data_IF_227293277846
#
_entry.id   IF_227293277846
#
_cell.length_a   1.000
_cell.length_b   1.000
_cell.length_c   1.000
_cell.angle_alpha   90.00
_cell.angle_beta   90.00
_cell.angle_gamma   90.00
#
_symmetry.space_group_name_H-M   'P 1'
#
loop_
_entity.id
_entity.type
_entity.pdbx_description
1 polymer ?
#
# COMPACT_ATOMS: atom_id res chain seq x y z
N UNK A 1 -9.16 -26.48 -20.28
CA UNK A 1 -8.01 -27.12 -19.08
C UNK A 1 -8.49 -26.94 -17.30
N UNK A 2 -8.50 -27.95 -16.94
CA UNK A 2 -8.93 -27.69 -15.10
C UNK A 2 -8.31 -26.72 -14.22
N UNK A 3 -9.11 -25.64 -14.35
CA UNK A 3 -8.53 -24.53 -13.44
C UNK A 3 -8.92 -24.83 -11.98
N UNK A 4 -8.93 -23.92 -10.34
CA UNK A 4 -9.28 -24.17 -9.74
C UNK A 4 -9.78 -22.11 -9.67
N UNK A 5 -11.22 -22.10 -9.23
CA UNK A 5 -11.82 -20.91 -8.92
C UNK A 5 -12.03 -20.29 -7.85
N UNK A 6 -11.18 -19.28 -7.73
CA UNK A 6 -10.59 -18.43 -6.15
C UNK A 6 -12.22 -17.63 -6.15
N UNK A 7 -13.16 -17.73 -4.60
CA UNK A 7 -14.05 -17.14 -4.10
C UNK A 7 -13.43 -15.83 -4.10
N UNK A 8 -14.33 -15.16 -4.80
CA UNK A 8 -13.31 -13.11 -4.48
C UNK A 8 -14.74 -12.53 -3.69
N UNK A 9 -13.91 -12.51 -2.43
CA UNK A 9 -15.14 -12.10 -1.09
C UNK A 9 -14.89 -10.81 -1.31
N UNK A 10 -14.59 -9.79 -2.09
CA UNK A 10 -14.56 -8.22 -2.67
C UNK A 10 -13.71 -8.04 -1.54
N UNK A 11 -13.26 -6.82 -1.61
CA UNK A 11 -12.58 -6.05 -0.44
C UNK A 11 -11.97 -6.93 1.32
N UNK A 12 -10.99 -6.98 1.54
CA UNK A 12 -10.30 -7.39 2.54
C UNK A 12 -10.90 -9.27 2.30
N UNK A 13 -10.07 -9.66 1.18
CA UNK A 13 -9.74 -11.14 0.34
C UNK A 13 -8.35 -10.72 0.22
N UNK A 14 -7.16 -10.49 0.73
CA UNK A 14 -6.14 -10.43 0.29
C UNK A 14 -5.20 -11.65 0.32
N UNK A 15 -5.83 -12.90 0.97
CA UNK A 15 -5.55 -14.17 0.70
C UNK A 15 -5.53 -14.76 -0.81
N UNK A 16 -7.01 -14.63 -1.51
CA UNK A 16 -7.15 -14.88 -2.76
C UNK A 16 -5.87 -14.32 -3.81
N UNK A 17 -5.71 -13.04 -3.90
CA UNK A 17 -5.21 -12.04 -4.34
C UNK A 17 -3.60 -12.01 -4.23
N UNK A 18 -3.32 -12.69 -3.29
CA UNK A 18 -2.08 -13.07 -2.82
C UNK A 18 -1.50 -14.26 -3.72
N UNK A 19 -2.50 -15.44 -3.69
CA UNK A 19 -2.17 -16.79 -4.73
C UNK A 19 -2.56 -15.93 -5.94
N UNK A 20 -2.98 -15.51 -6.10
CA UNK A 20 -3.30 -14.88 -7.78
C UNK A 20 -2.01 -14.49 -8.50
N UNK A 21 -1.82 -13.33 -8.04
CA UNK A 21 -0.05 -13.10 -8.09
C UNK A 21 0.96 -13.93 -7.78
N UNK A 22 0.55 -14.79 -6.84
CA UNK A 22 2.17 -15.77 -6.68
C UNK A 22 2.20 -16.95 -7.55
N UNK A 23 0.83 -17.60 -8.30
CA UNK A 23 0.82 -18.03 -9.59
C UNK A 23 1.01 -17.87 -10.55
N UNK A 24 1.14 -16.11 -11.02
CA UNK A 24 1.68 -15.49 -11.54
C UNK A 24 3.00 -15.46 -11.39
N UNK A 25 3.79 -15.15 -10.83
CA UNK A 25 5.05 -15.16 -9.73
C UNK A 25 5.77 -16.61 -10.42
N UNK A 26 5.43 -17.72 -10.28
CA UNK A 26 5.70 -19.03 -10.53
C UNK A 26 5.25 -19.27 -12.15
N UNK A 27 4.81 -18.77 -13.22
CA UNK A 27 4.46 -18.39 -14.71
C UNK A 27 3.02 -20.02 -14.51
N UNK A 28 2.63 -19.93 -13.46
CA UNK A 28 1.19 -20.62 -13.31
C UNK A 28 0.17 -19.75 -13.57
N UNK A 29 -0.56 -20.29 -14.51
CA UNK A 29 -1.93 -19.93 -15.26
C UNK A 29 -2.83 -19.10 -13.83
N UNK A 30 -3.36 -17.74 -14.11
CA UNK A 30 -4.15 -16.99 -12.83
C UNK A 30 -4.17 -15.75 -13.38
N UNK A 31 -5.65 -15.77 -13.46
CA UNK A 31 -6.55 -14.56 -14.13
C UNK A 31 -7.49 -14.15 -13.79
N UNK A 32 -7.91 -12.54 -14.17
CA UNK A 32 -9.36 -12.18 -13.66
C UNK A 32 -10.35 -12.70 -13.95
N UNK A 33 -11.64 -13.44 -13.50
CA UNK A 33 -12.73 -13.91 -14.56
C UNK A 33 -13.53 -12.43 -14.13
N UNK A 34 -14.96 -12.44 -13.90
CA UNK A 34 -15.89 -11.61 -13.88
C UNK A 34 -16.17 -11.57 -12.55
N UNK A 35 -16.48 -12.71 -12.14
CA UNK A 35 -16.98 -13.21 -10.37
C UNK A 35 -16.16 -13.48 -9.45
N UNK A 36 -14.24 -14.05 -10.11
CA UNK A 36 -13.51 -14.04 -8.86
C UNK A 36 -12.51 -14.19 -9.72
N UNK A 37 -11.50 -15.40 -9.55
CA UNK A 37 -10.63 -15.49 -10.21
C UNK A 37 -9.85 -17.10 -10.21
N UNK A 38 -9.35 -17.21 -11.28
CA UNK A 38 -8.61 -18.41 -11.93
C UNK A 38 -7.82 -18.42 -11.59
N UNK A 39 -7.08 -19.70 -11.39
CA UNK A 39 -5.49 -20.14 -11.04
C UNK A 39 -5.39 -21.51 -11.69
N UNK A 40 -4.29 -21.77 -12.10
CA UNK A 40 -4.14 -23.19 -12.30
C UNK A 40 -4.55 -24.28 -11.07
N UNK A 41 -5.12 -25.52 -11.21
CA UNK A 41 -5.29 -26.36 -10.52
C UNK A 41 -4.74 -27.02 -9.93
N UNK A 42 -3.27 -26.87 -10.09
CA UNK A 42 -2.47 -27.34 -9.48
C UNK A 42 -2.04 -26.31 -8.00
N UNK A 43 -2.51 -25.48 -8.16
CA UNK A 43 -2.24 -24.52 -7.30
C UNK A 43 -3.29 -24.71 -5.95
N UNK A 44 -4.41 -25.26 -6.01
CA UNK A 44 -5.32 -25.83 -5.30
C UNK A 44 -5.08 -26.13 -3.77
N UNK A 45 -4.20 -26.65 -3.98
CA UNK A 45 -3.38 -27.12 -2.38
C UNK A 45 -2.85 -26.39 -1.78
N UNK A 46 -1.84 -25.08 -2.64
CA UNK A 46 -1.68 -23.89 -2.13
C UNK A 46 -2.68 -23.10 -1.43
N UNK A 47 -3.80 -23.10 -1.93
CA UNK A 47 -5.03 -22.14 -1.48
C UNK A 47 -5.31 -22.25 -0.88
N UNK A 48 -6.12 -23.83 -0.12
CA UNK A 48 -6.34 -24.52 0.57
C UNK A 48 -5.59 -24.05 1.88
N UNK A 49 -4.36 -24.51 2.15
CA UNK A 49 -3.24 -24.26 3.41
C UNK A 49 -2.94 -22.63 3.78
N UNK A 50 -3.69 -21.63 2.75
CA UNK A 50 -3.38 -20.34 2.81
C UNK A 50 -5.00 -19.77 3.40
N UNK A 51 -5.82 -20.72 3.08
CA UNK A 51 -7.19 -20.61 3.83
C UNK A 51 -8.47 -19.52 2.35
N UNK A 52 -7.86 -19.73 1.58
CA UNK A 52 -8.30 -19.18 0.07
C UNK A 52 -9.70 -20.13 -0.15
N UNK A 53 -10.70 -20.29 -0.59
CA UNK A 53 -12.05 -20.84 -0.87
C UNK A 53 -11.77 -20.53 -2.19
N UNK A 54 -12.35 -21.72 -2.59
CA UNK A 54 -12.63 -22.16 -4.41
C UNK A 54 -13.21 -23.76 -4.39
N UNK A 55 -13.08 -23.61 -6.01
CA UNK A 55 -13.51 -25.08 -6.46
C UNK A 55 -12.90 -25.35 -8.08
N UNK A 56 -12.40 -26.70 -8.09
CA UNK A 56 -12.00 -27.03 -9.30
C UNK A 56 -12.97 -27.08 -10.13
N UNK A 57 -13.05 -26.45 -11.64
CA UNK A 57 -13.40 -26.38 -12.51
C UNK A 57 -12.94 -26.26 -14.13
N UNK A 58 -14.25 -26.23 -15.13
CA UNK A 58 -13.47 -26.67 -16.44
C UNK A 58 -13.33 -24.22 -16.61
N UNK A 59 -12.03 -24.09 -17.32
CA UNK A 59 -11.70 -23.20 -17.75
C UNK A 59 -10.92 -23.04 -19.12
N UNK A 60 -10.79 -21.49 -19.43
CA UNK A 60 -9.39 -20.81 -20.16
C UNK A 60 -8.39 -21.15 -19.39
N UNK A 61 -6.92 -21.34 -19.56
CA UNK A 61 -5.94 -21.53 -18.56
C UNK A 61 -5.22 -20.16 -19.29
N UNK A 62 -5.06 -18.94 -19.06
CA UNK A 62 -4.60 -18.03 -18.75
C UNK A 62 -3.22 -17.45 -18.46
N UNK A 63 -2.17 -17.44 -18.67
CA UNK A 63 -1.11 -16.85 -18.02
C UNK A 63 -1.15 -15.66 -18.38
N UNK A 64 -1.17 -15.06 -17.06
CA UNK A 64 -0.86 -13.41 -17.04
C UNK A 64 0.33 -12.93 -16.19
N UNK A 65 0.98 -12.09 -17.15
CA UNK A 65 2.52 -12.11 -15.90
C UNK A 65 2.44 -10.93 -15.21
N UNK A 66 3.30 -10.81 -13.97
CA UNK A 66 3.30 -9.45 -13.41
C UNK A 66 4.07 -8.31 -13.70
N UNK A 67 3.57 -7.34 -12.90
CA UNK A 67 4.18 -6.35 -13.19
C UNK A 67 5.68 -5.91 -12.71
N UNK A 68 6.52 -5.58 -13.03
CA UNK A 68 7.69 -5.10 -12.40
C UNK A 68 7.54 -3.78 -11.97
N UNK A 69 7.61 -3.52 -10.72
CA UNK A 69 7.00 -2.63 -9.94
C UNK A 69 8.01 -1.56 -9.18
N UNK A 70 8.67 -0.60 -9.58
CA UNK A 70 9.41 0.33 -8.57
C UNK A 70 8.45 1.27 -7.60
N UNK A 71 8.83 1.51 -6.55
CA UNK A 71 8.47 2.50 -5.40
C UNK A 71 9.16 3.71 -5.82
N UNK A 72 9.29 4.66 -5.56
CA UNK A 72 10.31 5.82 -5.49
C UNK A 72 10.40 5.53 -3.78
N UNK A 73 11.71 5.87 -3.29
CA UNK A 73 11.99 6.06 -1.97
C UNK A 73 13.45 6.85 -2.00
N UNK A 74 13.28 8.02 -2.56
CA UNK A 74 14.16 9.15 -2.57
C UNK A 74 14.19 9.85 -1.58
N UNK A 75 15.27 10.95 -0.96
CA UNK A 75 15.28 11.59 0.29
C UNK A 75 14.07 12.46 -0.05
N UNK A 76 13.88 13.33 -0.78
CA UNK A 76 12.52 13.86 -1.12
C UNK A 76 11.14 13.32 -0.55
N UNK A 77 11.09 11.91 -0.16
CA UNK A 77 10.00 11.33 0.20
C UNK A 77 10.45 10.42 1.70
N UNK A 78 10.57 11.06 3.03
CA UNK A 78 10.38 10.26 3.78
C UNK A 78 9.58 9.06 4.41
N UNK A 79 10.14 8.10 5.23
CA UNK A 79 9.60 6.86 5.59
C UNK A 79 8.60 7.91 6.60
N UNK A 80 7.18 6.98 7.19
CA UNK A 80 6.49 6.12 6.54
C UNK A 80 5.92 6.06 5.09
N UNK A 81 6.15 7.08 4.31
CA UNK A 81 4.85 7.32 3.11
C UNK A 81 5.25 6.56 2.15
N UNK A 82 6.55 5.98 1.49
CA UNK A 82 6.69 4.82 0.58
C UNK A 82 6.52 3.42 1.13
N UNK A 83 6.64 3.26 2.67
CA UNK A 83 6.56 2.15 3.41
C UNK A 83 5.09 1.64 3.02
N UNK A 84 3.76 2.77 3.20
CA UNK A 84 2.47 2.22 3.33
C UNK A 84 2.31 1.54 1.42
N UNK A 85 3.05 1.82 0.82
CA UNK A 85 2.64 1.21 -0.14
C UNK A 85 3.41 0.02 -0.33
N UNK A 86 4.77 -0.12 0.08
CA UNK A 86 5.33 -1.40 0.32
C UNK A 86 4.10 -2.57 0.85
N UNK A 87 3.83 -1.98 2.22
CA UNK A 87 2.83 -3.22 2.87
C UNK A 87 1.35 -3.31 1.84
N UNK A 88 0.99 -2.22 1.26
CA UNK A 88 -0.14 -2.92 0.04
C UNK A 88 0.19 -3.96 -0.98
N UNK A 89 1.34 -3.53 -1.68
CA UNK A 89 1.61 -4.40 -2.41
C UNK A 89 2.26 -5.71 -2.15
N UNK A 90 2.95 -5.56 -1.08
CA UNK A 90 3.42 -7.19 -0.65
C UNK A 90 1.99 -7.94 -0.13
N UNK A 91 0.99 -7.12 0.79
CA UNK A 91 -0.27 -8.07 0.78
C UNK A 91 -1.25 -8.30 -0.25
N UNK A 92 -1.51 -7.66 -1.35
CA UNK A 92 -1.50 -8.49 -2.96
C UNK A 92 -0.90 -9.22 -3.31
N UNK A 93 0.84 -9.75 -2.55
CA UNK A 93 1.22 -10.58 -3.09
C UNK A 93 2.02 -10.40 -4.43
N UNK A 94 2.78 -8.91 -4.60
CA UNK A 94 3.10 -8.07 -5.45
C UNK A 94 4.69 -7.73 -4.65
N UNK A 95 5.96 -8.03 -5.79
CA UNK A 95 6.77 -7.70 -5.31
C UNK A 95 7.25 -6.39 -5.77
N UNK A 96 8.87 -5.43 -5.29
CA UNK A 96 8.47 -4.46 -5.59
C UNK A 96 10.13 -4.33 -5.64
N UNK A 97 10.39 -3.32 -6.11
CA UNK A 97 11.86 -2.14 -6.12
C UNK A 97 11.62 -1.00 -5.70
N UNK A 98 12.12 -0.63 -4.52
CA UNK A 98 12.57 0.97 -3.74
C UNK A 98 13.58 1.64 -5.30
N UNK A 99 13.21 2.38 -5.28
CA UNK A 99 14.35 3.27 -6.70
C UNK A 99 14.48 4.97 -6.13
N UNK A 100 15.83 5.34 -5.64
CA UNK A 100 15.58 6.49 -5.80
C UNK A 100 16.02 7.83 -6.84
N UNK A 101 16.46 8.99 -6.50
CA UNK A 101 16.60 9.82 -7.49
C UNK A 101 17.60 9.33 -8.96
N UNK A 102 18.84 9.17 -8.40
CA UNK A 102 20.46 8.52 -8.43
C UNK A 102 19.95 7.63 -9.99
N UNK A 103 19.12 6.80 -8.62
CA UNK A 103 18.70 5.51 -9.94
C UNK A 103 18.18 5.97 -11.17
N UNK A 104 16.89 6.57 -10.59
CA UNK A 104 16.26 7.22 -12.11
C UNK A 104 16.95 7.95 -12.70
N UNK A 105 17.59 8.72 -12.37
CA UNK A 105 18.55 9.57 -13.69
C UNK A 105 19.70 8.84 -14.43
N UNK A 106 20.30 7.53 -13.81
CA UNK A 106 20.57 6.62 -14.13
C UNK A 106 20.06 5.58 -15.15
N UNK A 107 18.77 5.97 -15.72
CA UNK A 107 18.32 5.33 -16.22
C UNK A 107 17.52 3.93 -15.78
N UNK A 108 17.32 3.83 -14.67
CA UNK A 108 16.95 2.53 -13.78
C UNK A 108 15.31 1.87 -14.35
N UNK A 109 14.46 3.25 -14.45
CA UNK A 109 13.21 2.86 -15.00
C UNK A 109 12.74 2.26 -16.09
N UNK A 110 13.36 1.97 -17.07
CA UNK A 110 13.51 1.42 -17.97
C UNK A 110 13.15 -0.60 -17.75
N UNK A 111 13.77 -0.73 -16.72
CA UNK A 111 13.70 -1.94 -16.47
C UNK A 111 11.99 -2.45 -15.81
N UNK A 112 11.37 -1.41 -15.19
CA UNK A 112 10.21 -1.37 -14.54
C UNK A 112 9.12 -1.17 -16.08
N UNK A 113 7.40 -1.64 -15.25
CA UNK A 113 6.63 -0.97 -16.38
C UNK A 113 5.89 -0.02 -15.07
N UNK A 114 6.22 0.04 -14.25
CA UNK A 114 4.91 0.36 -13.12
C UNK A 114 5.99 1.54 -12.03
N UNK A 115 5.85 3.06 -12.24
CA UNK A 115 6.11 3.94 -11.33
C UNK A 115 4.97 4.30 -9.94
N UNK A 116 5.80 3.46 -8.83
CA UNK A 116 4.36 4.34 -7.74
C UNK A 116 5.03 5.13 -7.10
N UNK A 117 4.36 6.63 -6.68
CA UNK A 117 5.20 7.68 -6.29
C UNK A 117 3.98 7.99 -5.33
N UNK A 118 4.53 7.90 -4.07
CA UNK A 118 3.73 8.30 -2.82
C UNK A 118 3.45 9.74 -2.00
N UNK A 119 2.64 9.76 -1.18
CA UNK A 119 2.51 11.19 -0.75
C UNK A 119 4.22 11.87 -0.01
N UNK A 120 3.95 12.36 0.92
CA UNK A 120 5.19 13.53 1.54
C UNK A 120 6.31 14.42 0.44
N UNK A 121 5.35 14.96 -0.28
CA UNK A 121 6.12 15.73 -1.13
C UNK A 121 5.08 16.44 -2.15
N UNK A 122 5.35 17.65 -2.04
CA UNK A 122 4.07 18.62 -2.74
C UNK A 122 4.69 19.80 -3.65
N UNK A 123 5.58 20.71 -3.40
CA UNK A 123 5.30 21.35 -3.43
C UNK A 123 6.39 22.47 -4.87
N UNK A 124 7.46 21.35 -4.97
CA UNK A 124 8.23 21.25 -6.01
C UNK A 124 8.44 20.34 -6.64
N UNK A 125 8.61 20.18 -8.16
CA UNK A 125 9.18 18.84 -8.88
C UNK A 125 10.33 18.46 -8.16
N UNK A 126 10.57 16.64 -8.71
CA UNK A 126 11.15 15.60 -7.99
C UNK A 126 12.96 16.73 -8.14
N UNK A 127 13.35 16.94 -9.09
CA UNK A 127 14.73 17.84 -9.50
C UNK A 127 15.29 18.97 -8.09
N UNK A 128 13.99 19.56 -7.77
CA UNK A 128 13.98 20.31 -6.54
C UNK A 128 14.29 19.99 -4.97
N UNK A 129 12.88 18.58 -5.23
CA UNK A 129 13.35 18.43 -3.77
C UNK A 129 14.66 17.28 -3.76
N UNK A 130 14.92 17.06 -4.26
CA UNK A 130 16.06 16.00 -4.56
C UNK A 130 17.98 16.85 -4.39
N UNK A 131 17.53 18.29 -5.05
CA UNK A 131 18.48 18.98 -5.52
C UNK A 131 19.22 18.58 -5.91
N UNK A 132 18.55 17.32 -7.72
CA UNK A 132 19.14 16.44 -8.67
C UNK A 132 18.75 16.79 -9.63
N UNK A 133 18.60 17.34 -10.74
CA UNK A 133 18.05 17.35 -12.11
C UNK A 133 18.25 16.15 -12.99
N UNK A 134 17.56 16.40 -13.63
CA UNK A 134 17.07 15.28 -14.60
C UNK A 134 15.98 14.12 -14.30
N UNK A 135 15.54 13.98 -13.14
CA UNK A 135 14.63 12.82 -12.33
C UNK A 135 13.04 13.31 -12.68
N UNK A 136 12.57 14.31 -13.26
CA UNK A 136 11.56 14.81 -13.72
C UNK A 136 11.29 14.34 -15.62
N UNK A 137 12.90 14.84 -16.17
CA UNK A 137 12.81 14.75 -17.30
C UNK A 137 12.87 13.05 -17.49
N UNK A 138 13.48 12.22 -16.96
CA UNK A 138 13.83 11.08 -16.94
C UNK A 138 12.29 10.42 -16.56
N UNK A 139 11.33 10.78 -15.55
CA UNK A 139 10.17 10.14 -15.28
C UNK A 139 9.10 10.51 -16.59
N UNK A 140 9.20 11.47 -17.44
CA UNK A 140 8.31 11.76 -18.37
C UNK A 140 9.17 11.03 -19.79
N UNK A 141 10.18 10.49 -20.07
CA UNK A 141 10.19 9.97 -21.03
C UNK A 141 9.91 8.58 -20.29
N UNK A 142 9.63 7.72 -19.68
CA UNK A 142 9.60 6.81 -18.86
C UNK A 142 7.61 6.79 -18.99
N UNK A 143 7.19 7.26 -18.56
CA UNK A 143 5.83 7.48 -19.36
C UNK A 143 5.59 7.64 -20.69
N UNK A 144 6.16 8.63 -21.48
CA UNK A 144 6.44 8.76 -22.92
C UNK A 144 6.60 7.24 -23.92
N UNK A 145 7.44 6.35 -23.12
CA UNK A 145 8.00 5.11 -23.67
C UNK A 145 6.60 3.95 -23.37
N UNK A 146 5.69 3.89 -22.46
CA UNK A 146 4.79 3.54 -22.26
C UNK A 146 4.83 2.80 -20.86
N UNK A 147 5.61 3.33 -19.67
CA UNK A 147 5.37 3.09 -18.26
C UNK A 147 4.20 3.62 -17.53
N UNK A 148 3.53 3.13 -16.63
CA UNK A 148 2.69 3.21 -15.79
C UNK A 148 2.92 3.94 -14.71
N UNK A 149 2.04 5.07 -14.65
CA UNK A 149 1.87 6.12 -12.63
C UNK A 149 1.44 5.42 -12.04
N UNK A 150 0.90 5.26 -10.71
CA UNK A 150 0.35 5.19 -9.82
C UNK A 150 0.74 6.24 -8.61
N UNK A 151 0.00 7.61 -8.17
CA UNK A 151 0.49 8.21 -7.43
C UNK A 151 -1.00 9.04 -6.03
N UNK A 152 -0.23 8.91 -5.23
CA UNK A 152 -1.02 9.26 -4.04
C UNK A 152 -0.65 10.42 -3.39
N UNK A 153 -1.65 11.41 -2.88
CA UNK A 153 -1.23 12.97 -2.70
C UNK A 153 -0.61 13.52 -3.38
N UNK A 154 0.80 13.27 -2.86
CA UNK A 154 1.74 14.24 -3.48
C UNK A 154 2.53 13.88 -4.82
N UNK A 155 2.16 12.75 -4.55
CA UNK A 155 2.34 11.36 -6.50
C UNK A 155 1.59 12.40 -7.36
N UNK A 156 0.06 12.62 -6.40
CA UNK A 156 -0.77 13.02 -7.05
C UNK A 156 -0.77 14.88 -7.66
N UNK A 157 -0.01 15.63 -6.47
CA UNK A 157 -0.09 16.46 -7.21
C UNK A 157 1.24 16.97 -7.80
N UNK A 158 2.12 15.61 -7.87
CA UNK A 158 3.20 15.89 -8.94
C UNK A 158 3.11 15.46 -10.41
N UNK A 159 2.36 14.31 -10.13
CA UNK A 159 1.06 14.05 -11.70
C UNK A 159 0.33 15.32 -12.60
N UNK A 160 0.08 16.31 -11.44
CA UNK A 160 -1.01 17.44 -12.09
C UNK A 160 -0.88 18.19 -13.00
N UNK A 161 -1.29 18.95 -13.34
CA UNK A 161 -0.92 20.64 -13.82
C UNK A 161 -0.66 21.90 -12.82
N UNK A 162 -0.23 22.56 -13.31
CA UNK A 162 -0.15 24.42 -11.88
C UNK A 162 1.20 24.37 -11.04
N UNK A 163 2.32 23.67 -11.17
CA UNK A 163 3.29 23.95 -10.68
C UNK A 163 4.46 23.85 -11.92
N UNK A 164 5.37 24.89 -11.57
CA UNK A 164 7.19 24.52 -12.41
C UNK A 164 7.56 23.25 -11.37
N UNK A 165 8.08 22.38 -12.80
CA UNK A 165 8.62 20.99 -12.25
C UNK A 165 7.62 19.76 -12.16
N UNK A 166 6.24 20.07 -11.76
CA UNK A 166 5.05 19.32 -11.94
C UNK A 166 5.22 18.38 -13.31
N UNK A 167 4.99 17.09 -13.25
CA UNK A 167 4.62 16.46 -14.78
C UNK A 167 3.42 16.97 -15.87
N UNK A 168 2.27 17.57 -14.80
CA UNK A 168 1.34 17.75 -15.69
C UNK A 168 1.17 16.27 -16.94
N UNK A 169 0.84 15.42 -16.25
CA UNK A 169 0.03 14.37 -16.80
C UNK A 169 -1.56 14.20 -16.82
N UNK A 170 -1.41 15.25 -15.63
CA UNK A 170 -3.34 14.94 -15.22
C UNK A 170 -3.50 16.91 -16.02
N UNK A 171 -4.54 17.16 -16.68
CA UNK A 171 -4.40 18.18 -17.37
C UNK A 171 -5.73 18.76 -16.33
N UNK A 172 -5.32 19.38 -15.16
CA UNK A 172 -5.82 19.36 -13.85
C UNK A 172 -5.31 20.13 -12.67
N UNK A 173 -5.39 21.51 -12.51
CA UNK A 173 -4.54 22.19 -11.29
C UNK A 173 -5.03 22.28 -9.96
N UNK A 174 -4.62 21.59 -9.07
CA UNK A 174 -5.25 21.57 -7.74
C UNK A 174 -5.85 23.06 -7.60
N UNK A 175 -6.89 23.48 -6.67
CA UNK A 175 -7.46 24.82 -5.72
C UNK A 175 -6.12 24.72 -5.38
N UNK A 176 -5.29 24.00 -3.94
CA UNK A 176 -4.61 24.28 -3.18
C UNK A 176 -3.23 23.38 -3.60
N UNK A 177 -2.08 24.50 -4.05
CA UNK A 177 -1.03 24.29 -4.76
C UNK A 177 0.23 24.61 -4.01
N UNK A 178 -0.60 25.73 -3.18
CA UNK A 178 0.86 26.60 -2.27
C UNK A 178 0.58 25.81 -0.91
N UNK A 179 -0.98 26.66 -0.57
CA UNK A 179 -1.63 26.46 0.02
C UNK A 179 -2.25 24.97 0.43
N UNK A 180 -1.35 23.93 -0.03
CA UNK A 180 -2.24 22.34 0.36
C UNK A 180 -2.85 22.07 1.93
N UNK A 181 -2.07 22.58 2.67
CA UNK A 181 -2.14 22.35 4.19
C UNK A 181 -3.74 22.67 4.45
N UNK A 182 -4.44 23.71 3.75
CA UNK A 182 -5.51 24.32 4.43
C UNK A 182 -7.19 23.19 3.96
N UNK A 183 -6.15 22.14 3.68
CA UNK A 183 -7.53 20.78 3.02
C UNK A 183 -7.17 20.03 4.26
N UNK A 184 -6.51 19.90 5.34
CA UNK A 184 -6.43 19.35 6.27
C UNK A 184 -6.15 17.92 6.41
N UNK A 185 -6.50 17.34 7.25
CA UNK A 185 -6.38 15.72 7.69
C UNK A 185 -7.65 15.18 8.08
N UNK A 186 -7.89 13.35 7.46
CA UNK A 186 -9.56 13.53 8.21
C UNK A 186 -9.58 12.00 7.54
N UNK A 187 -10.56 11.14 7.99
CA UNK A 187 -10.58 9.90 7.06
C UNK A 187 -12.17 10.73 6.81
N UNK A 188 -11.84 10.08 5.03
CA UNK A 188 -12.88 10.54 4.06
C UNK A 188 -13.60 9.11 3.56
N UNK A 189 -14.99 9.41 2.67
CA UNK A 189 -14.75 8.13 1.94
C UNK A 189 -15.03 9.04 0.43
N UNK A 190 -14.73 7.82 -0.43
CA UNK A 190 -15.29 8.01 -1.99
C UNK A 190 -15.79 7.26 -2.33
N UNK A 191 -16.84 7.26 -3.45
CA UNK A 191 -17.12 6.78 -4.32
C UNK A 191 -16.30 6.72 -5.91
N UNK A 192 -16.47 4.98 -6.46
CA UNK A 192 -15.45 4.85 -7.65
C UNK A 192 -16.69 4.65 -8.54
N UNK A 193 -16.43 5.04 -9.72
CA UNK A 193 -17.37 5.36 -10.80
C UNK A 193 -17.09 4.43 -12.20
N UNK A 194 -15.95 4.29 -12.02
CA UNK A 194 -14.97 2.98 -13.28
C UNK A 194 -15.60 1.65 -12.95
N UNK A 195 -15.95 0.98 -13.31
CA UNK A 195 -16.53 -0.60 -13.71
C UNK A 195 -14.73 -1.40 -13.18
N UNK A 196 -14.22 -1.02 -13.92
CA UNK A 196 -12.93 -2.09 -13.20
C UNK A 196 -12.45 -1.87 -12.07
N UNK A 197 -12.22 -0.32 -11.31
CA UNK A 197 -11.72 -0.03 -9.96
C UNK A 197 -12.55 -0.36 -9.35
N UNK A 198 -14.11 -0.31 -9.81
CA UNK A 198 -14.96 -0.56 -8.32
C UNK A 198 -15.14 -2.16 -8.30
N UNK A 199 -14.72 -3.11 -8.53
CA UNK A 199 -14.75 -4.50 -8.75
C UNK A 199 -14.33 -5.04 -7.04
N UNK A 200 -15.23 -5.58 -6.30
CA UNK A 200 -15.03 -6.28 -4.89
C UNK A 200 -15.54 -5.22 -4.45
N UNK A 201 -15.35 -3.57 -4.45
CA UNK A 201 -15.15 -2.67 -3.32
C UNK A 201 -16.72 -2.53 -2.65
N UNK A 202 -16.63 -1.93 -1.61
CA UNK A 202 -17.89 -1.36 -1.39
C UNK A 202 -18.21 0.00 -2.11
N UNK A 203 -19.25 0.20 -1.93
CA UNK A 203 -20.14 1.43 -2.46
C UNK A 203 -19.44 2.96 -2.42
N UNK A 204 -18.73 2.64 -1.14
CA UNK A 204 -17.89 4.16 -0.58
C UNK A 204 -16.79 3.01 0.29
N UNK A 205 -15.36 3.98 -0.51
CA UNK A 205 -14.01 3.14 0.18
C UNK A 205 -14.03 4.50 1.25
N UNK A 206 -13.68 3.79 2.37
CA UNK A 206 -13.20 4.84 3.59
C UNK A 206 -11.80 4.86 3.34
N UNK A 207 -10.76 5.69 3.04
CA UNK A 207 -9.67 6.47 2.90
C UNK A 207 -8.73 7.36 4.03
N UNK A 208 -7.65 6.85 4.32
CA UNK A 208 -7.19 8.12 4.81
C UNK A 208 -6.80 9.18 3.75
N UNK A 209 -7.05 10.66 4.79
CA UNK A 209 -6.61 12.06 3.74
C UNK A 209 -5.74 12.82 4.19
N UNK A 210 -4.56 12.95 3.83
CA UNK A 210 -3.77 13.92 4.31
C UNK A 210 -3.31 15.10 3.55
N UNK A 211 -3.75 16.12 3.32
CA UNK A 211 -3.64 17.57 2.33
C UNK A 211 -3.58 16.72 1.02
N UNK A 212 -3.98 16.01 0.51
CA UNK A 212 -4.61 15.75 -0.84
C UNK A 212 -4.78 16.63 -2.24
N UNK A 213 -4.22 16.26 -3.79
CA UNK A 213 -4.96 17.29 -4.03
C UNK A 213 -6.51 17.65 -4.25
N UNK A 214 -6.64 18.69 -4.21
CA UNK A 214 -8.86 18.76 -4.42
C UNK A 214 -8.65 19.53 -5.78
N UNK A 215 -9.63 19.18 -6.68
CA UNK A 215 -9.60 19.41 -8.10
C UNK A 215 -11.13 19.53 -8.05
N UNK A 216 -11.64 20.42 -8.49
CA UNK A 216 -12.87 21.13 -9.39
C UNK A 216 -13.43 20.12 -10.34
N UNK A 217 -14.62 20.36 -10.53
CA UNK A 217 -15.38 19.47 -11.51
C UNK A 217 -15.66 20.39 -12.95
N UNK A 218 -14.20 20.96 -13.15
CA UNK A 218 -13.93 21.41 -14.89
C UNK A 218 -13.97 20.27 -15.48
N UNK A 219 -14.17 20.58 -16.53
CA UNK A 219 -14.16 19.82 -18.24
C UNK A 219 -12.72 19.71 -18.03
N UNK A 220 -11.80 18.58 -18.80
CA UNK A 220 -10.83 18.13 -18.69
C UNK A 220 -10.75 16.75 -19.61
N UNK A 221 -9.38 16.59 -20.60
CA UNK A 221 -9.46 15.36 -20.84
C UNK A 221 -9.36 14.11 -20.20
N UNK A 222 -8.37 14.05 -18.87
CA UNK A 222 -8.51 13.43 -17.35
C UNK A 222 -9.83 13.06 -17.28
N UNK A 223 -9.71 11.38 -17.30
CA UNK A 223 -11.05 10.44 -16.74
C UNK A 223 -11.13 11.06 -15.13
N UNK A 224 -12.13 11.32 -14.91
CA UNK A 224 -12.78 11.21 -13.38
C UNK A 224 -13.51 9.48 -13.28
N UNK A 225 -12.49 8.88 -12.30
CA UNK A 225 -12.79 7.18 -12.04
C UNK A 225 -13.39 7.71 -10.44
N UNK A 226 -13.71 8.39 -10.01
CA UNK A 226 -14.30 8.51 -8.60
C UNK A 226 -14.10 9.89 -7.83
N UNK A 227 -14.68 10.30 -6.86
CA UNK A 227 -15.27 11.21 -6.23
C UNK A 227 -15.32 11.33 -4.68
N UNK A 228 -15.19 12.57 -4.00
CA UNK A 228 -15.05 12.33 -2.67
C UNK A 228 -16.80 12.47 -2.49
N UNK A 229 -17.55 11.71 -1.57
CA UNK A 229 -18.21 11.38 -0.59
C UNK A 229 -18.71 11.70 0.29
N UNK A 230 -18.06 11.67 1.42
CA UNK A 230 -18.25 11.75 2.77
C UNK A 230 -17.13 11.59 3.72
N UNK A 231 -17.39 13.54 4.57
CA UNK A 231 -16.32 13.08 5.80
C UNK A 231 -17.05 12.12 6.68
N UNK A 232 -15.96 11.42 7.51
CA UNK A 232 -16.48 10.10 8.22
C UNK A 232 -16.01 10.89 9.98
N UNK A 233 -14.11 11.50 10.19
CA UNK A 233 -13.89 11.93 10.81
C UNK A 233 -12.37 12.87 10.87
N UNK A 234 -11.97 13.38 11.16
CA UNK A 234 -11.12 14.40 12.02
C UNK A 234 -9.93 13.62 11.86
N UNK A 235 -8.49 13.90 11.74
CA UNK A 235 -7.32 12.96 12.29
C UNK A 235 -6.61 14.24 12.30
N UNK A 236 -5.92 14.06 13.43
CA UNK A 236 -4.71 14.74 14.25
C UNK A 236 -3.44 14.03 14.47
N UNK A 237 -3.27 12.84 13.84
CA UNK A 237 -2.28 11.76 13.51
C UNK A 237 -0.98 12.25 13.12
N UNK A 238 -0.12 12.16 13.06
CA UNK A 238 1.27 12.83 12.49
C UNK A 238 0.98 14.12 12.10
N UNK A 239 0.06 15.00 12.01
CA UNK A 239 -0.49 16.13 11.23
C UNK A 239 -1.44 16.83 12.04
N UNK A 240 -1.00 17.53 12.89
CA UNK A 240 -2.38 18.11 13.94
C UNK A 240 -3.06 19.62 13.00
N UNK A 241 -3.25 18.94 11.98
CA UNK A 241 -4.15 19.68 11.24
C UNK A 241 -5.48 19.53 10.38
N UNK A 242 -6.15 19.38 11.51
CA UNK A 242 -7.65 18.13 10.64
C UNK A 242 -8.49 19.40 10.13
N UNK A 243 -8.81 18.54 8.65
CA UNK A 243 -9.98 19.21 8.08
C UNK A 243 -11.44 19.70 8.27
N UNK A 244 -11.54 20.74 8.43
CA UNK A 244 -12.51 21.34 8.80
C UNK A 244 -14.28 20.67 8.34
N UNK A 245 -14.68 19.92 8.41
CA UNK A 245 -16.13 19.58 7.98
C UNK A 245 -17.01 20.54 6.91
N UNK A 246 -17.15 21.65 7.54
CA UNK A 246 -17.24 22.94 6.11
C UNK A 246 -16.47 22.84 5.02
N UNK A 247 -15.04 23.13 5.25
CA UNK A 247 -14.76 23.23 4.16
C UNK A 247 -15.02 21.62 3.57
N UNK A 248 -14.91 20.63 3.57
CA UNK A 248 -15.42 19.30 3.18
C UNK A 248 -16.40 19.57 2.10
N UNK A 249 -17.85 20.07 3.11
CA UNK A 249 -19.05 20.01 2.11
C UNK A 249 -18.65 20.92 1.12
N UNK A 250 -18.15 22.14 0.96
CA UNK A 250 -17.87 23.09 0.47
C UNK A 250 -17.19 23.13 -0.95
N UNK A 251 -16.03 22.86 -0.67
CA UNK A 251 -14.88 22.59 -1.34
C UNK A 251 -14.98 21.19 -1.96
N UNK A 252 -14.71 20.26 -1.52
CA UNK A 252 -14.25 18.66 -1.66
C UNK A 252 -15.65 17.71 -2.00
N UNK A 253 -16.79 17.89 -1.55
CA UNK A 253 -17.46 16.65 -1.45
C UNK A 253 -18.28 17.44 -2.96
N UNK A 254 -18.43 15.82 -3.61
CA UNK A 254 -18.64 15.67 -4.88
C UNK A 254 -17.27 16.13 -6.22
N UNK A 255 -16.33 16.12 -5.44
CA UNK A 255 -15.38 16.59 -6.83
C UNK A 255 -14.21 15.22 -6.74
N UNK A 256 -13.52 15.28 -7.69
CA UNK A 256 -12.90 14.41 -8.10
C UNK A 256 -11.99 13.93 -7.05
N UNK A 257 -11.81 12.54 -7.04
CA UNK A 257 -11.03 11.55 -5.87
C UNK A 257 -9.77 10.96 -6.45
N UNK A 258 -10.09 10.53 -7.58
CA UNK A 258 -9.43 9.26 -8.03
C UNK A 258 -9.75 10.18 -10.32
N UNK A 259 -8.19 10.41 -10.28
CA UNK A 259 -8.26 10.93 -12.05
C UNK A 259 -7.36 9.92 -12.41
N UNK A 260 -7.23 9.90 -13.83
CA UNK A 260 -6.71 8.95 -15.17
C UNK A 260 -6.41 9.84 -15.95
N UNK A 261 -5.20 9.54 -16.86
CA UNK A 261 -5.02 10.11 -17.88
C UNK A 261 -3.80 9.35 -18.72
N UNK A 262 -3.69 9.55 -19.78
CA UNK A 262 -2.91 8.77 -20.98
C UNK A 262 -1.90 10.15 -21.26
N UNK A 263 -0.65 9.34 -21.01
CA UNK A 263 0.74 10.38 -21.48
C UNK A 263 1.68 9.68 -22.19
N UNK A 264 1.94 10.11 -23.86
CA UNK A 264 2.13 9.40 -24.58
C UNK A 264 1.71 8.14 -24.89
N UNK A 265 2.69 6.55 -24.83
CA UNK A 265 2.25 5.72 -24.46
C UNK A 265 2.07 4.88 -23.84
N UNK A 266 1.66 5.61 -22.17
CA UNK A 266 2.01 5.55 -20.67
C UNK A 266 0.36 5.69 -20.14
N UNK A 267 -0.02 5.26 -18.98
CA UNK A 267 -1.54 5.33 -18.34
C UNK A 267 -0.81 6.20 -16.81
N UNK A 268 -1.62 7.26 -16.75
CA UNK A 268 -1.54 7.67 -15.13
C UNK A 268 -2.50 7.27 -14.50
N UNK A 269 -2.97 7.10 -13.51
CA UNK A 269 -3.65 7.15 -12.16
C UNK A 269 -3.44 7.58 -10.92
N UNK A 270 -4.17 8.73 -10.48
CA UNK A 270 -3.50 9.35 -9.07
C UNK A 270 -4.98 9.22 -7.96
N UNK A 271 -4.71 9.42 -7.21
CA UNK A 271 -5.46 9.38 -5.83
C UNK A 271 -5.16 10.60 -4.84
N UNK A 272 -6.55 11.60 -4.85
CA UNK A 272 -6.30 12.52 -3.92
C UNK A 272 -5.98 12.08 -2.26
N UNK A 273 -6.73 10.64 -1.82
CA UNK A 273 -6.74 10.27 -0.63
C UNK A 273 -5.15 9.14 -0.46
N UNK A 274 -5.43 8.58 0.63
CA UNK A 274 -4.34 8.01 0.20
C UNK A 274 -4.86 5.83 0.47
N UNK A 275 -5.11 5.70 -0.47
CA UNK A 275 -5.38 4.01 -0.76
C UNK A 275 -4.37 3.01 0.06
N UNK A 276 -3.24 3.15 0.39
CA UNK A 276 -1.83 2.42 0.93
C UNK A 276 -2.12 2.35 2.30
N UNK A 277 -2.26 3.57 2.93
CA UNK A 277 -2.56 3.59 4.12
C UNK A 277 -3.45 2.93 4.86
N UNK A 278 -3.20 1.69 5.14
CA UNK A 278 -3.96 0.46 5.27
C UNK A 278 -4.96 0.71 7.06
N UNK A 279 -5.94 -0.57 7.29
CA UNK A 279 -6.70 -0.17 7.97
C UNK A 279 -5.90 -0.08 9.86
N UNK A 280 -4.68 -0.18 10.00
CA UNK A 280 -4.11 -0.01 11.02
C UNK A 280 -3.72 1.26 11.09
N UNK A 281 -3.59 2.46 10.10
CA UNK A 281 -3.09 3.99 10.56
C UNK A 281 -4.64 4.29 10.74
N UNK A 282 -5.77 3.67 10.27
CA UNK A 282 -7.27 4.08 10.42
C UNK A 282 -7.76 4.13 12.00
N UNK A 283 -7.58 2.63 12.61
CA UNK A 283 -7.10 2.15 13.74
C UNK A 283 -6.46 2.95 14.84
N UNK A 284 -5.05 3.61 14.42
CA UNK A 284 -4.99 4.58 14.92
C UNK A 284 -5.18 6.24 15.13
N UNK A 285 -6.07 6.32 13.97
CA UNK A 285 -6.79 7.79 13.81
C UNK A 285 -7.88 7.25 14.94
N UNK A 286 -8.44 6.67 14.56
CA UNK A 286 -9.98 5.91 15.77
C UNK A 286 -9.59 5.60 17.18
N UNK A 287 -8.15 5.40 17.63
CA UNK A 287 -7.45 5.15 18.63
C UNK A 287 -7.72 7.02 19.62
N UNK A 288 -6.59 7.76 18.75
CA UNK A 288 -6.76 9.27 19.00
C UNK A 288 -8.24 9.73 18.97
N UNK A 289 -8.75 9.83 18.13
CA UNK A 289 -10.13 10.37 18.58
C UNK A 289 -11.65 9.71 18.96
N UNK A 290 -12.02 8.59 18.09
CA UNK A 290 -12.66 7.83 18.75
C UNK A 290 -13.03 7.34 20.05
N UNK A 291 -12.20 6.55 20.45
CA UNK A 291 -11.52 5.55 21.53
C UNK A 291 -11.28 6.53 22.68
N UNK A 292 -10.40 7.42 22.32
CA UNK A 292 -10.48 7.89 23.53
C UNK A 292 -11.34 8.94 24.12
N UNK A 293 -12.79 9.36 23.62
CA UNK A 293 -13.70 9.99 23.83
C UNK A 293 -15.10 9.33 24.54
N UNK A 294 -14.89 7.47 24.16
CA UNK A 294 -16.11 7.16 24.22
C UNK A 294 -15.82 5.97 25.06
N UNK A 295 -14.51 5.84 25.53
CA UNK A 295 -13.88 4.40 26.35
C UNK A 295 -14.52 5.00 27.58
N UNK A 296 -14.66 6.15 28.25
CA UNK A 296 -14.97 6.52 29.60
C UNK A 296 -16.65 6.13 29.54
N UNK A 297 -17.42 6.16 28.37
CA UNK A 297 -18.96 6.36 28.42
C UNK A 297 -19.20 4.53 27.99
N UNK A 298 -18.60 3.98 26.91
CA UNK A 298 -18.78 2.48 26.91
C UNK A 298 -18.15 1.46 26.72
N UNK A 299 -17.19 1.65 27.76
CA UNK A 299 -16.20 1.14 28.33
C UNK A 299 -15.45 -0.25 28.18
N UNK A 300 -14.39 -0.84 28.34
CA UNK A 300 -13.45 -1.27 28.03
C UNK A 300 -13.76 -2.20 26.84
N UNK A 301 -15.02 -3.33 26.74
CA UNK A 301 -14.99 -4.21 26.14
C UNK A 301 -15.58 -3.89 24.46
N UNK A 302 -16.54 -2.60 24.81
CA UNK A 302 -16.89 -1.96 23.30
C UNK A 302 -15.77 -1.37 22.78
N UNK A 303 -14.73 -0.54 23.63
CA UNK A 303 -13.48 -0.41 22.41
C UNK A 303 -12.44 -1.34 21.91
N UNK A 304 -12.12 -2.52 22.79
CA UNK A 304 -11.56 -3.85 22.53
C UNK A 304 -12.07 -4.08 21.52
N UNK A 305 -13.70 -4.26 21.06
CA UNK A 305 -14.08 -5.36 20.05
C UNK A 305 -13.96 -4.51 18.89
N UNK A 306 -13.84 -3.03 19.29
CA UNK A 306 -14.05 -1.93 17.98
C UNK A 306 -12.76 -1.30 17.16
N UNK A 307 -11.54 -1.60 18.01
CA UNK A 307 -9.79 -1.76 18.15
C UNK A 307 -9.70 -3.04 16.88
N UNK A 308 -10.52 -4.06 17.62
CA UNK A 308 -10.27 -5.47 16.64
C UNK A 308 -10.78 -5.38 15.55
N UNK A 309 -11.88 -4.83 15.18
CA UNK A 309 -12.51 -4.85 14.08
C UNK A 309 -11.68 -4.22 12.89
N UNK A 310 -11.00 -3.27 12.98
CA UNK A 310 -9.92 -3.33 12.26
C UNK A 310 -8.93 -3.96 11.62
N UNK A 311 -9.12 -4.21 10.39
CA UNK A 311 -8.23 -5.42 9.57
C UNK A 311 -6.83 -5.20 9.95
N UNK A 312 -5.69 -6.29 10.18
CA UNK A 312 -4.76 -6.18 9.97
C UNK A 312 -3.99 -6.28 8.85
N UNK A 313 -4.29 -7.19 7.77
CA UNK A 313 -4.00 -7.80 7.23
C UNK A 313 -3.94 -6.90 5.34
N UNK A 314 -5.30 -6.03 5.62
CA UNK A 314 -5.95 -5.76 3.94
C UNK A 314 -6.58 -4.85 4.39
N UNK A 315 -7.40 -4.30 3.27
CA UNK A 315 -8.27 -3.06 3.10
C UNK A 315 -8.52 -2.68 2.29
N UNK A 316 -10.15 -2.27 1.63
CA UNK A 316 -10.68 -2.01 0.85
C UNK A 316 -9.67 -0.74 -0.10
N UNK A 317 -8.54 -0.39 0.67
CA UNK A 317 -7.63 0.79 -0.50
C UNK A 317 -6.76 -0.29 -1.26
N UNK A 318 -6.05 -1.27 -0.55
CA UNK A 318 -5.51 -2.17 -0.88
C UNK A 318 -6.22 -2.72 -2.63
N UNK A 319 -7.54 -3.43 -2.24
CA UNK A 319 -8.62 -3.71 -3.44
C UNK A 319 -8.42 -2.84 -4.29
N UNK A 320 -8.45 -1.35 -4.20
CA UNK A 320 -8.35 -0.37 -4.79
C UNK A 320 -7.02 -0.20 -5.63
N UNK A 321 -5.68 -0.20 -5.06
CA UNK A 321 -4.95 -0.45 -5.48
C UNK A 321 -4.36 -1.60 -6.60
N UNK A 322 -5.20 -2.40 -6.34
CA UNK A 322 -4.92 -3.88 -7.44
C UNK A 322 -5.84 -3.66 -8.44
N UNK A 323 -6.95 -2.97 -8.65
CA UNK A 323 -8.00 -2.73 -9.54
C UNK A 323 -7.59 -1.42 -10.68
N UNK A 324 -6.40 -0.40 -9.70
CA UNK A 324 -5.71 0.12 -10.51
C UNK A 324 -4.98 -0.25 -11.55
N UNK A 325 -4.19 -1.61 -10.97
CA UNK A 325 -3.10 -2.17 -11.91
C UNK A 325 -3.78 -2.57 -12.97
N UNK A 326 -5.10 -3.28 -12.87
CA UNK A 326 -5.81 -4.29 -13.55
C UNK A 326 -5.82 -3.35 -14.86
N UNK A 327 -6.87 -1.96 -14.56
CA UNK A 327 -7.21 -0.71 -15.28
C UNK A 327 -5.96 -0.05 -16.10
N UNK A 328 -4.81 -0.18 -15.47
CA UNK A 328 -3.66 0.05 -16.45
C UNK A 328 -3.45 -1.14 -17.31
N UNK A 329 -3.97 -2.10 -17.37
CA UNK A 329 -3.65 -3.26 -18.30
C UNK A 329 -2.12 -3.85 -18.03
N UNK A 330 -1.62 -3.85 -16.37
CA UNK A 330 -0.22 -3.80 -15.94
C UNK A 330 -0.07 -5.74 -16.13
N UNK A 331 -1.27 -7.03 -15.82
CA UNK A 331 -1.25 -8.32 -16.11
C UNK A 331 -1.19 -8.69 -17.26
N UNK A 332 -1.52 -7.81 -18.69
CA UNK A 332 -1.58 -8.13 -19.96
C UNK A 332 -0.37 -8.88 -20.48
N UNK A 333 -0.51 -9.81 -20.79
CA UNK A 333 0.78 -10.80 -21.52
C UNK A 333 1.47 -9.64 -22.68
N UNK A 334 3.01 -9.85 -22.51
CA UNK A 334 4.23 -8.73 -23.15
C UNK A 334 4.80 -9.79 -24.15
N UNK A 335 5.36 -9.06 -24.89
CA UNK A 335 6.44 -9.50 -25.77
C UNK A 335 7.43 -9.84 -25.06
N UNK A 336 8.32 -10.34 -25.99
CA UNK A 336 9.72 -10.51 -25.02
C UNK A 336 10.75 -9.80 -25.64
N UNK A 337 10.48 -9.01 -23.88
CA UNK A 337 11.37 -8.16 -23.28
C UNK A 337 12.37 -8.58 -22.27
N UNK A 338 13.87 -8.65 -22.60
CA UNK A 338 14.79 -9.47 -21.73
C UNK A 338 14.42 -8.94 -19.95
N UNK A 339 14.59 -9.88 -19.53
CA UNK A 339 14.93 -9.11 -17.79
C UNK A 339 16.16 -9.15 -17.53
N UNK A 340 16.39 -8.06 -16.93
CA UNK A 340 17.90 -7.36 -16.89
C UNK A 340 17.62 -8.54 -15.34
N UNK A 341 19.48 -9.21 -15.05
CA UNK A 341 19.62 -9.59 -13.86
C UNK A 341 19.28 -8.92 -12.54
N UNK A 342 18.46 -9.41 -11.77
CA UNK A 342 18.17 -9.37 -10.66
C UNK A 342 19.00 -9.12 -10.01
N UNK A 343 19.61 -7.99 -8.84
CA UNK A 343 20.39 -7.88 -7.86
C UNK A 343 20.06 -8.79 -7.03
N UNK A 344 21.08 -9.87 -6.43
CA UNK A 344 20.56 -10.86 -5.36
C UNK A 344 20.54 -10.21 -3.91
N UNK A 345 20.06 -10.51 -3.01
CA UNK A 345 19.92 -10.52 -1.60
C UNK A 345 20.02 -12.03 -0.95
N UNK A 346 20.67 -11.61 0.05
CA UNK A 346 21.06 -13.39 0.96
C UNK A 346 19.84 -13.09 1.65
N UNK A 347 19.32 -14.60 2.17
CA UNK A 347 18.44 -14.64 3.22
C UNK A 347 19.21 -13.94 4.54
N UNK A 348 20.28 -13.94 4.64
CA UNK A 348 21.17 -13.92 5.73
C UNK A 348 21.07 -12.32 6.17
N UNK A 349 21.25 -11.26 4.84
CA UNK A 349 20.77 -10.07 5.17
C UNK A 349 19.41 -10.12 5.95
N UNK A 350 18.36 -9.93 4.94
CA UNK A 350 16.87 -10.46 6.42
C UNK A 350 16.97 -10.25 7.40
N UNK A 351 17.67 -11.30 7.69
CA UNK A 351 17.53 -12.06 8.98
C UNK A 351 18.62 -11.04 10.09
N UNK A 352 20.05 -11.08 9.37
CA UNK A 352 20.43 -9.30 10.04
C UNK A 352 19.51 -8.33 10.55
N UNK A 353 18.89 -7.61 9.21
CA UNK A 353 18.07 -6.62 9.67
C UNK A 353 16.81 -6.96 10.51
N UNK A 354 16.01 -7.66 10.33
CA UNK A 354 15.14 -8.30 11.41
C UNK A 354 15.73 -8.59 12.79
N UNK A 355 16.74 -9.17 13.16
CA UNK A 355 17.76 -8.93 14.69
C UNK A 355 17.43 -7.69 15.07
N UNK A 356 18.36 -6.75 14.00
CA UNK A 356 17.92 -4.98 14.41
C UNK A 356 16.47 -4.71 14.93
N UNK A 357 15.99 -4.83 14.02
CA UNK A 357 14.27 -4.35 14.06
C UNK A 357 13.33 -5.16 15.36
N UNK A 358 13.87 -6.47 15.81
CA UNK A 358 13.61 -7.08 17.08
C UNK A 358 13.70 -6.29 18.05
N UNK A 359 15.40 -5.39 18.08
CA UNK A 359 15.75 -4.76 19.14
C UNK A 359 15.21 -3.45 19.34
N UNK A 360 15.05 -2.81 17.68
CA UNK A 360 14.31 -1.35 18.07
C UNK A 360 12.67 -1.55 18.29
N UNK A 361 12.32 -2.58 18.07
CA UNK A 361 10.76 -2.96 18.46
C UNK A 361 10.66 -3.24 20.15
N UNK A 362 11.84 -3.94 20.86
CA UNK A 362 11.46 -3.91 22.25
C UNK A 362 11.64 -2.45 22.82
N UNK A 363 12.32 -2.04 22.30
CA UNK A 363 12.90 -0.67 22.94
C UNK A 363 11.58 0.62 22.55
N UNK A 364 10.83 0.27 21.18
CA UNK A 364 9.90 0.87 21.23
C UNK A 364 8.93 0.87 22.15
N UNK A 365 8.29 -0.60 22.56
CA UNK A 365 7.54 -0.98 23.20
C UNK A 365 7.63 -0.66 24.91
N UNK A 366 8.84 -0.44 25.47
CA UNK A 366 9.18 -0.51 26.40
C UNK A 366 8.70 1.43 26.45
N UNK A 367 8.91 1.85 25.49
CA UNK A 367 8.74 3.56 25.35
C UNK A 367 7.49 3.71 25.59
N UNK A 368 6.80 3.23 24.51
CA UNK A 368 4.96 2.63 24.81
C UNK A 368 4.35 2.43 26.23
N UNK A 369 4.67 1.71 26.75
CA UNK A 369 4.40 1.67 27.92
C UNK A 369 5.02 2.24 29.01
N UNK A 370 5.73 3.03 29.07
CA UNK A 370 6.13 4.22 29.84
C UNK A 370 5.12 5.36 29.39
N UNK A 371 4.83 5.79 28.40
CA UNK A 371 4.14 6.80 27.56
C UNK A 371 2.34 6.64 27.86
N UNK A 372 2.01 5.19 28.34
CA UNK A 372 0.93 4.91 28.48
C UNK A 372 0.67 5.14 29.84
N UNK A 373 1.21 5.02 30.86
CA UNK A 373 1.28 5.72 32.12
C UNK A 373 0.88 6.81 32.39
N UNK A 374 1.00 8.05 31.53
CA UNK A 374 0.52 8.72 31.44
C UNK A 374 -1.21 9.05 31.39
N UNK A 375 -1.91 7.99 30.94
CA UNK A 375 -3.17 7.44 30.25
C UNK A 375 -4.10 7.64 31.63
N UNK A 376 -5.34 7.36 31.42
CA UNK A 376 -6.64 6.67 32.17
C UNK A 376 -6.38 5.34 32.48
N UNK A 377 -7.17 5.50 33.73
CA UNK A 377 -6.95 3.57 34.24
C UNK A 377 -7.41 2.59 32.79
N UNK A 378 -8.49 3.06 32.59
CA UNK A 378 -9.12 2.04 31.72
C UNK A 378 -8.32 2.23 30.17
N UNK A 379 -8.07 3.22 29.85
CA UNK A 379 -7.19 3.34 28.30
C UNK A 379 -5.84 2.39 28.32
N UNK A 380 -5.32 2.97 29.57
CA UNK A 380 -3.84 2.40 30.07
C UNK A 380 -4.41 0.66 30.07
N UNK A 381 -5.07 -0.11 30.08
CA UNK A 381 -5.41 -1.61 30.53
C UNK A 381 -5.43 -1.69 28.66
N UNK A 382 -6.67 -0.75 28.21
CA UNK A 382 -6.66 -1.02 26.63
C UNK A 382 -5.77 -0.89 25.67
N UNK A 383 -4.69 -0.37 25.95
CA UNK A 383 -3.02 0.16 25.28
C UNK A 383 -2.09 -1.61 25.86
N UNK A 384 -2.49 -1.86 27.10
CA UNK A 384 -1.85 -2.96 27.36
C UNK A 384 -2.44 -4.05 26.47
N UNK A 385 -3.69 -4.15 26.51
CA UNK A 385 -4.00 -5.43 25.06
C UNK A 385 -3.43 -5.26 24.04
N UNK A 386 -3.78 -3.98 23.84
CA UNK A 386 -3.39 -3.90 22.15
C UNK A 386 -1.43 -3.97 21.81
N UNK A 387 -0.87 -3.63 23.21
CA UNK A 387 0.84 -4.01 22.79
C UNK A 387 1.30 -5.50 23.13
N UNK A 388 0.46 -5.97 23.93
CA UNK A 388 0.37 -7.45 24.09
C UNK A 388 0.22 -8.29 22.88
N UNK A 389 -0.53 -8.19 21.98
CA UNK A 389 -1.29 -8.57 20.81
C UNK A 389 -0.04 -8.25 20.11
N UNK A 390 0.25 -7.24 19.45
CA UNK A 390 0.79 -6.89 18.61
C UNK A 390 2.69 -7.46 19.29
N UNK A 391 2.95 -7.44 20.08
CA UNK A 391 4.03 -8.20 20.72
C UNK A 391 3.97 -9.30 20.36
N UNK A 392 2.75 -10.08 20.48
CA UNK A 392 2.79 -11.53 20.20
C UNK A 392 2.79 -11.84 18.66
N UNK A 393 2.08 -11.06 18.02
CA UNK A 393 2.04 -11.29 16.57
C UNK A 393 3.39 -10.66 16.07
N UNK A 394 4.21 -10.20 16.62
CA UNK A 394 5.55 -9.93 16.22
C UNK A 394 6.49 -11.03 16.14
N UNK A 395 6.44 -11.63 17.25
CA UNK A 395 6.96 -12.79 17.84
C UNK A 395 6.40 -13.88 16.75
N UNK A 396 5.41 -13.92 16.49
CA UNK A 396 4.92 -15.82 15.56
C UNK A 396 4.76 -15.26 14.59
N UNK A 397 5.37 -13.92 13.69
CA UNK A 397 6.10 -13.20 12.27
C UNK A 397 7.39 -13.58 12.33
N UNK A 398 8.24 -13.23 13.27
CA UNK A 398 9.43 -13.28 13.09
C UNK A 398 10.08 -15.14 12.74
N UNK A 399 9.36 -15.57 14.28
CA UNK A 399 9.70 -17.05 14.22
C UNK A 399 9.20 -17.40 12.92
N UNK A 400 7.83 -17.54 11.97
CA UNK A 400 7.54 -17.54 10.47
C UNK A 400 8.77 -17.48 9.80
N UNK A 401 9.17 -16.34 9.92
CA UNK A 401 10.18 -15.77 8.63
C UNK A 401 11.45 -16.55 9.01
N UNK A 402 11.77 -16.48 10.13
CA UNK A 402 13.15 -17.39 10.39
C UNK A 402 13.19 -19.05 10.10
N UNK A 403 11.85 -19.20 10.24
CA UNK A 403 11.24 -20.88 9.65
C UNK A 403 11.40 -20.55 7.94
N UNK A 404 11.12 -20.05 7.63
CA UNK A 404 10.57 -19.93 5.99
C UNK A 404 12.37 -19.66 5.23
N UNK A 405 13.36 -19.06 6.19
CA UNK A 405 14.72 -19.08 5.52
C UNK A 405 15.20 -20.02 5.97
N UNK A 406 15.04 -20.78 6.52
CA UNK A 406 15.89 -21.93 7.05
C UNK A 406 15.83 -23.34 6.11
N UNK A 407 14.43 -23.25 5.74
CA UNK A 407 13.68 -24.34 4.79
C UNK A 407 13.90 -23.87 3.26
N UNK A 408 14.19 -23.06 2.68
CA UNK A 408 14.40 -22.65 1.38
C UNK A 408 14.75 -21.56 1.29
N UNK A 409 15.36 -21.13 -0.17
CA UNK A 409 15.26 -19.78 -0.90
C UNK A 409 14.07 -18.98 -0.90
N UNK A 410 14.60 -17.54 -0.83
CA UNK A 410 13.90 -16.58 -0.62
C UNK A 410 13.43 -15.87 -1.88
N UNK A 411 12.51 -15.34 -2.27
CA UNK A 411 12.36 -14.38 -3.86
C UNK A 411 13.52 -13.79 -3.17
N UNK A 412 14.22 -12.97 -4.48
CA UNK A 412 15.38 -11.78 -4.44
C UNK A 412 14.50 -10.41 -4.27
N UNK A 413 13.51 -10.70 -5.20
CA UNK A 413 12.91 -8.92 -5.00
C UNK A 413 12.15 -8.99 -4.06
N UNK A 414 11.42 -10.19 -3.40
CA UNK A 414 10.97 -10.00 -1.98
C UNK A 414 11.83 -9.36 -0.71
N UNK A 415 13.06 -10.46 -0.90
CA UNK A 415 14.47 -10.23 0.06
C UNK A 415 13.92 -8.62 -0.03
N UNK A 416 14.86 -8.03 -1.30
CA UNK A 416 15.00 -6.78 -1.35
C UNK A 416 14.48 -6.06 -0.84
N UNK A 417 13.25 -5.96 -0.83
CA UNK A 417 11.75 -4.60 -0.78
C UNK A 417 11.70 -4.75 0.67
N UNK A 418 12.08 -5.78 1.21
CA UNK A 418 11.70 -6.17 3.00
C UNK A 418 13.19 -5.86 3.41
N UNK A 419 14.08 -5.71 2.81
CA UNK A 419 15.46 -5.40 4.05
C UNK A 419 15.33 -3.97 3.69
N UNK A 420 15.08 -2.86 2.40
CA UNK A 420 15.42 -1.52 2.66
C UNK A 420 14.17 -1.17 3.38
N UNK A 421 12.73 -1.50 3.37
CA UNK A 421 11.52 -0.96 3.80
C UNK A 421 11.78 -1.27 5.72
N UNK A 422 12.58 -2.40 6.08
CA UNK A 422 12.75 -2.85 7.26
C UNK A 422 13.75 -1.60 7.89
N UNK A 423 15.01 -1.46 7.03
CA UNK A 423 16.27 -0.21 7.17
C UNK A 423 15.51 0.97 7.73
N UNK A 424 14.56 1.43 6.30
CA UNK A 424 13.67 2.66 6.97
C UNK A 424 13.49 2.74 7.85
N UNK A 425 12.57 1.44 8.81
CA UNK A 425 11.88 2.05 9.65
C UNK A 425 12.61 1.88 10.79
N UNK A 426 14.03 1.68 11.31
CA UNK A 426 14.51 1.35 12.40
C UNK A 426 14.36 3.22 13.05
N UNK A 427 15.15 3.99 12.22
CA UNK A 427 15.16 5.38 12.64
C UNK A 427 13.73 5.64 12.95
N UNK A 428 12.99 5.20 12.57
CA UNK A 428 11.51 5.86 12.80
C UNK A 428 11.03 5.61 14.15
N UNK A 429 11.15 4.11 14.54
CA UNK A 429 11.02 4.00 15.66
C UNK A 429 11.77 4.77 17.14
N UNK A 430 12.77 5.19 16.37
CA UNK A 430 13.61 6.15 17.47
C UNK A 430 12.97 7.43 18.03
N UNK A 431 12.25 7.87 16.81
CA UNK A 431 11.86 9.47 16.92
C UNK A 431 10.66 9.34 18.06
N UNK A 432 11.15 10.49 18.92
CA UNK A 432 10.13 10.39 20.32
C UNK A 432 8.80 10.97 19.35
N UNK A 433 7.58 10.66 19.68
CA UNK A 433 6.28 11.00 18.96
C UNK A 433 5.08 11.00 20.00
N UNK A 434 3.64 11.28 19.67
CA UNK A 434 2.71 10.71 20.41
C UNK A 434 2.69 9.36 20.33
N UNK A 435 1.69 9.05 21.48
CA UNK A 435 1.86 7.86 21.91
C UNK A 435 1.42 6.74 20.64
N UNK A 436 -0.13 7.20 20.18
CA UNK A 436 -0.58 7.02 19.15
C UNK A 436 0.07 7.07 17.71
N UNK A 437 0.97 7.79 17.40
CA UNK A 437 2.04 7.70 16.23
C UNK A 437 2.92 6.90 16.46
N UNK A 438 3.64 6.64 17.57
CA UNK A 438 4.23 5.42 18.18
C UNK A 438 4.12 4.36 17.49
N UNK A 439 2.67 4.04 18.15
CA UNK A 439 2.10 2.56 17.91
C UNK A 439 1.97 2.37 16.28
N UNK A 440 1.62 3.53 15.92
CA UNK A 440 1.60 2.70 14.32
C UNK A 440 2.79 2.74 13.71
N UNK A 441 4.06 3.63 14.19
CA UNK A 441 5.17 3.53 13.27
C UNK A 441 5.62 1.85 13.80
N UNK A 442 5.35 1.70 15.39
CA UNK A 442 5.75 0.66 15.98
C UNK A 442 5.03 -1.02 15.03
N UNK A 443 3.65 -0.88 14.51
CA UNK A 443 3.00 -1.68 13.70
C UNK A 443 3.20 -1.89 12.44
N UNK A 444 3.65 -1.04 12.04
CA UNK A 444 3.96 -1.34 10.44
C UNK A 444 4.97 -2.33 10.05
N UNK A 445 6.05 -2.12 10.64
CA UNK A 445 7.42 -3.27 10.51
C UNK A 445 6.52 -4.45 10.88
N UNK A 446 5.90 -4.82 11.60
CA UNK A 446 5.28 -6.03 11.75
C UNK A 446 3.96 -6.21 10.60
N UNK A 447 3.60 -5.33 10.21
CA UNK A 447 2.46 -5.55 8.76
C UNK A 447 3.29 -5.82 7.56
N UNK A 448 4.77 -5.41 7.35
CA UNK A 448 5.38 -5.53 6.16
C UNK A 448 5.99 -6.93 6.67
N UNK A 449 6.24 -7.45 7.79
CA UNK A 449 7.03 -8.93 7.82
C UNK A 449 5.64 -9.70 7.45
N UNK A 450 4.45 -9.60 8.07
CA UNK A 450 3.58 -10.44 7.87
C UNK A 450 3.02 -10.60 6.72
N UNK A 451 3.17 -9.72 6.00
CA UNK A 451 2.61 -9.88 4.36
C UNK A 451 3.66 -10.42 3.69
N UNK A 452 5.22 -10.20 3.96
CA UNK A 452 6.27 -10.85 3.57
C UNK A 452 5.97 -12.65 3.99
N UNK A 453 5.84 -12.48 4.88
CA UNK A 453 5.66 -14.06 5.55
C UNK A 453 4.54 -15.01 4.63
N UNK A 454 3.67 -14.42 4.48
CA UNK A 454 2.03 -14.94 3.67
C UNK A 454 2.67 -15.27 2.26
N UNK A 455 3.81 -14.60 1.52
CA UNK A 455 4.00 -14.22 0.57
C UNK A 455 5.30 -15.83 0.01
N UNK A 456 5.76 -15.93 1.04
CA UNK A 456 6.95 -17.11 1.44
C UNK A 456 6.43 -18.32 1.54
N UNK A 457 5.33 -18.14 2.38
CA UNK A 457 4.46 -19.45 2.94
C UNK A 457 3.63 -19.70 1.35
N UNK A 458 3.37 -18.77 0.58
CA UNK A 458 2.65 -19.33 -0.52
C UNK A 458 3.46 -19.42 -1.41
N UNK A 459 4.70 -18.93 -1.66
CA UNK A 459 5.92 -19.46 -2.82
C UNK A 459 6.26 -21.21 -2.67
N UNK A 460 6.15 -21.13 -0.80
CA UNK A 460 6.90 -22.41 -1.10
C UNK A 460 5.17 -23.39 -0.72
N UNK A 461 4.62 -23.06 -0.29
CA UNK A 461 3.17 -24.20 -1.14
C UNK A 461 3.09 -24.50 -2.63
N UNK A 462 3.23 -23.19 -3.45
CA UNK A 462 3.19 -23.82 -5.03
C UNK A 462 4.43 -24.76 -5.08
N UNK A 463 5.92 -23.88 -4.53
CA UNK A 463 7.06 -25.17 -5.26
C UNK A 463 6.82 -26.22 -4.93
N UNK A 464 6.66 -26.97 -3.52
CA UNK A 464 5.79 -28.13 -3.00
C UNK A 464 4.64 -28.59 -3.64
N UNK A 465 4.03 -28.02 -4.29
CA UNK A 465 3.02 -28.78 -5.38
C UNK A 465 3.37 -28.97 -6.76
N UNK A 466 4.69 -28.67 -7.31
CA UNK A 466 5.50 -28.94 -8.54
C UNK A 466 6.53 -30.17 -8.07
N UNK A 467 7.08 -30.23 -7.41
CA UNK A 467 8.04 -31.41 -6.62
C UNK A 467 6.95 -33.10 -6.74
N UNK A 468 5.87 -32.76 -6.74
CA UNK A 468 4.95 -34.53 -7.09
C UNK A 468 4.87 -34.79 -8.17
N UNK A 469 4.76 -33.87 -9.38
CA UNK A 469 4.74 -34.42 -10.54
C UNK A 469 6.08 -35.23 -10.82
#
# INVERSE_FOLDING_TARGET
MTIFRLVDRGAFDSASLTILNRCRAHGLAGHDEADGFAIDALAASAADKLGAAGEIAEGPSEVSVLPRIAIYSGQAIGYPYWAYYAHALLSLGLTFMPVDGKQITAGALSKFDLLVMPGGFATWGLDRAESLPGIDAAIRTFLSEGGAFIGSCGGGFYASDGRPGWLGAIDATPHYTQEYLLTGAAVLSISITDPVLTRGLPEAVELAYYHGPVFSNSTRAAASLGHFRNYISESRLFIDNPLASSLFDREMKNTPAVLSAGVGRGKVVIFSPHPEMGEFLRKGIALEGYVRRFLPIRGFKVMDETLRFFMKEDCAGFRLIYNALVYLGLFAPRGTATVAPTEKTSPDELLRVLDTVDAALGASFTVLEQQSQAESEEMRSLLAAEFARLKQEWQDVLTGIRGQCSEGGIDDQLAIGLVTALQGAIPSLEVPSKLTEMLVLTELPVRLCAAGLRIMRCDRALETCHEFQ
#
